data_IF_122393065933
#
_entry.id   IF_122393065933
#
_cell.length_a   1.000
_cell.length_b   1.000
_cell.length_c   1.000
_cell.angle_alpha   90.00
_cell.angle_beta   90.00
_cell.angle_gamma   90.00
#
_symmetry.space_group_name_H-M   'P 1'
#
loop_
_entity.id
_entity.type
_entity.pdbx_description
1 polymer ?
#
# COMPACT_ATOMS: atom_id res chain seq x y z
N UNK A 1 -9.54 4.11 11.89
CA UNK A 1 -10.64 5.35 12.03
C UNK A 1 -9.78 6.56 11.35
N UNK A 2 -11.47 7.20 10.84
CA UNK A 2 -10.60 8.51 9.99
C UNK A 2 -9.64 8.86 10.70
N UNK A 3 -8.79 9.77 10.00
CA UNK A 3 -7.42 10.37 10.67
C UNK A 3 -6.08 9.61 10.67
N UNK A 4 -6.68 8.26 10.88
CA UNK A 4 -5.46 7.25 10.80
C UNK A 4 -4.41 6.84 10.14
N UNK A 5 -3.59 6.95 10.50
CA UNK A 5 -2.23 6.39 9.42
C UNK A 5 -1.91 5.28 9.05
N UNK A 6 -1.68 4.61 7.94
CA UNK A 6 -1.75 3.22 7.85
C UNK A 6 -0.66 2.77 7.04
N UNK A 7 0.23 1.62 7.31
CA UNK A 7 1.68 1.69 6.55
C UNK A 7 1.08 -0.06 6.05
N UNK A 8 0.65 -0.17 5.11
CA UNK A 8 0.00 -2.05 4.67
C UNK A 8 0.85 -2.45 3.98
N UNK A 9 1.06 -3.86 5.04
CA UNK A 9 2.30 -4.82 5.00
C UNK A 9 1.81 -5.98 3.87
N UNK A 10 0.90 -6.13 3.16
CA UNK A 10 0.20 -6.97 2.51
C UNK A 10 -0.69 -6.23 2.12
N UNK A 11 -1.39 -6.96 0.49
CA UNK A 11 -2.31 -6.45 -0.23
C UNK A 11 -3.43 -7.37 -1.17
N UNK A 12 -4.39 -7.59 -0.97
CA UNK A 12 -5.41 -8.58 -1.81
C UNK A 12 -5.80 -7.66 -2.79
N UNK A 13 -6.17 -8.08 -4.39
CA UNK A 13 -6.31 -8.00 -5.39
C UNK A 13 -7.59 -8.11 -5.76
N UNK A 14 -8.36 -6.85 -5.80
CA UNK A 14 -9.98 -7.16 -6.79
C UNK A 14 -9.87 -5.99 -7.68
N UNK A 15 -8.94 -5.82 -8.49
CA UNK A 15 -9.12 -4.94 -9.62
C UNK A 15 -9.33 -5.63 -10.73
N UNK A 16 -9.89 -5.33 -11.92
CA UNK A 16 -10.36 -6.15 -13.09
C UNK A 16 -9.74 -5.99 -14.23
N UNK A 17 -9.00 -4.59 -14.63
CA UNK A 17 -9.22 -4.41 -16.01
C UNK A 17 -7.87 -3.66 -15.88
N UNK A 18 -6.97 -3.85 -15.83
CA UNK A 18 -5.41 -3.20 -15.19
C UNK A 18 -4.60 -3.76 -15.86
N UNK A 19 -3.66 -3.37 -16.38
CA UNK A 19 -2.39 -4.05 -17.09
C UNK A 19 -1.51 -4.77 -15.43
N UNK A 20 -0.82 -5.31 -15.94
CA UNK A 20 -0.48 -5.40 -14.30
C UNK A 20 1.26 -5.96 -13.92
N UNK A 21 1.88 -6.02 -15.58
CA UNK A 21 3.24 -6.29 -15.46
C UNK A 21 3.79 -5.85 -16.76
N UNK A 22 5.09 -5.60 -16.61
CA UNK A 22 6.24 -4.89 -17.80
C UNK A 22 6.55 -5.99 -18.59
N UNK A 23 5.89 -7.76 -18.18
CA UNK A 23 6.76 -8.57 -19.21
C UNK A 23 5.02 -9.07 -19.54
N UNK A 24 4.69 -8.93 -20.71
CA UNK A 24 3.57 -8.95 -21.43
C UNK A 24 4.04 -10.13 -22.11
N UNK A 25 5.42 -10.55 -23.04
CA UNK A 25 5.59 -11.22 -23.77
C UNK A 25 7.05 -12.17 -23.16
N UNK A 26 7.32 -13.26 -24.36
CA UNK A 26 8.20 -13.92 -23.52
C UNK A 26 9.92 -13.55 -23.27
N UNK A 27 10.66 -14.02 -22.28
CA UNK A 27 10.25 -15.21 -21.59
C UNK A 27 9.27 -14.80 -20.76
N UNK A 28 8.17 -15.10 -19.76
CA UNK A 28 7.58 -15.47 -18.89
C UNK A 28 8.20 -14.82 -17.61
N UNK A 29 7.49 -14.02 -17.34
CA UNK A 29 8.31 -13.15 -15.62
C UNK A 29 7.37 -13.44 -14.55
N UNK A 30 7.29 -14.59 -13.69
CA UNK A 30 7.05 -14.72 -12.58
C UNK A 30 7.83 -14.17 -11.13
N UNK A 31 7.62 -12.28 -10.58
CA UNK A 31 8.36 -12.16 -9.23
C UNK A 31 7.20 -12.87 -8.19
N UNK A 32 8.68 -12.64 -7.14
CA UNK A 32 7.73 -13.06 -5.86
C UNK A 32 7.17 -11.98 -4.91
N UNK A 33 6.05 -11.67 -4.94
CA UNK A 33 5.06 -11.12 -4.14
C UNK A 33 5.04 -11.24 -2.49
N UNK A 34 5.60 -12.51 -1.69
CA UNK A 34 5.23 -12.93 -0.63
C UNK A 34 5.43 -11.80 0.09
N UNK A 35 6.50 -10.76 0.39
CA UNK A 35 6.63 -9.37 1.25
C UNK A 35 6.21 -8.27 0.01
N UNK A 36 5.15 -7.83 -0.18
CA UNK A 36 5.12 -7.15 -1.45
C UNK A 36 5.30 -5.63 -1.55
N UNK A 37 5.70 -4.95 -0.14
CA UNK A 37 6.23 -3.94 0.67
C UNK A 37 7.78 -4.12 0.94
N UNK A 38 8.66 -3.16 0.74
CA UNK A 38 10.03 -3.07 0.90
C UNK A 38 10.27 -3.30 2.71
N UNK A 39 10.96 -4.24 3.11
CA UNK A 39 10.89 -4.21 4.75
C UNK A 39 11.62 -3.03 5.13
N UNK A 40 12.90 -2.79 4.84
CA UNK A 40 13.70 -2.11 4.83
C UNK A 40 13.47 -0.44 4.96
N UNK A 41 12.82 -0.08 3.81
CA UNK A 41 11.89 1.64 3.65
C UNK A 41 10.38 0.92 4.86
N UNK A 42 9.92 0.56 4.91
CA UNK A 42 8.87 0.01 5.61
C UNK A 42 9.24 0.50 7.39
N UNK A 43 10.72 -0.26 7.81
CA UNK A 43 11.17 -0.14 9.02
C UNK A 43 11.64 1.43 9.29
N UNK A 44 12.36 2.09 8.42
CA UNK A 44 12.62 3.38 8.61
C UNK A 44 11.24 4.27 8.86
N UNK A 45 9.95 4.10 7.88
CA UNK A 45 8.55 4.96 7.66
C UNK A 45 8.64 4.60 9.44
N UNK A 46 8.50 2.94 9.92
CA UNK A 46 7.36 3.14 11.32
C UNK A 46 8.97 3.67 12.43
N UNK A 47 10.08 3.80 12.34
CA UNK A 47 10.83 4.46 13.13
C UNK A 47 10.65 5.96 13.42
N UNK A 48 10.63 6.82 11.97
CA UNK A 48 10.14 7.54 11.83
C UNK A 48 9.13 8.28 12.47
N UNK A 49 7.66 7.49 12.57
CA UNK A 49 6.57 7.59 12.72
C UNK A 49 6.65 7.85 14.70
N UNK A 50 7.50 6.36 14.80
CA UNK A 50 7.54 6.62 16.61
C UNK A 50 8.29 7.66 17.20
N UNK A 51 9.19 7.95 16.23
CA UNK A 51 9.93 9.18 16.87
C UNK A 51 9.70 10.18 16.93
N UNK A 52 8.37 10.68 16.30
CA UNK A 52 7.59 11.78 15.50
C UNK A 52 6.52 11.70 16.85
N UNK A 53 6.35 10.45 17.40
CA UNK A 53 5.13 10.61 18.13
C UNK A 53 4.18 10.25 17.32
N UNK A 54 3.98 10.22 16.19
CA UNK A 54 2.90 10.03 15.09
C UNK A 54 2.13 8.44 15.51
N UNK A 55 1.23 7.84 15.70
CA UNK A 55 0.54 7.25 15.54
C UNK A 55 0.05 5.82 14.09
N UNK A 56 0.72 4.90 13.94
CA UNK A 56 0.95 3.98 12.57
C UNK A 56 0.34 3.09 12.83
N UNK A 57 -0.44 2.44 11.75
CA UNK A 57 -0.29 1.25 11.73
C UNK A 57 -0.09 0.28 11.14
N UNK A 58 0.94 -0.33 11.71
CA UNK A 58 2.32 -1.09 10.12
C UNK A 58 1.44 -2.05 10.00
N UNK A 59 0.36 -3.23 10.46
CA UNK A 59 0.19 -4.61 10.38
C UNK A 59 -1.38 -3.82 9.77
N UNK A 60 -1.29 -4.08 8.57
CA UNK A 60 -2.70 -3.74 7.50
C UNK A 60 -2.71 -4.31 6.43
N UNK A 61 -3.91 -5.30 5.65
CA UNK A 61 -3.90 -5.68 4.49
C UNK A 61 -4.61 -4.70 3.96
N UNK A 62 -4.38 -4.07 2.82
CA UNK A 62 -5.04 -3.49 2.02
C UNK A 62 -5.76 -4.04 0.81
N UNK A 63 -7.14 -3.97 0.69
CA UNK A 63 -8.08 -4.70 -0.17
C UNK A 63 -8.17 -3.85 -1.22
N UNK A 64 -7.06 -3.95 -2.75
CA UNK A 64 -7.32 -2.80 -3.63
C UNK A 64 -8.56 -3.10 -4.70
N UNK A 65 -9.59 -2.00 -4.92
CA UNK A 65 -10.57 -2.30 -5.95
C UNK A 65 -10.91 -1.86 -6.99
N UNK A 66 -11.86 -2.02 -7.89
CA UNK A 66 -11.26 -1.06 -9.49
C UNK A 66 -12.33 0.04 -9.60
N UNK A 67 -13.27 0.19 -8.31
CA UNK A 67 -13.74 1.92 -8.62
C UNK A 67 -14.43 1.81 -9.87
N UNK A 68 -14.93 2.90 -9.94
CA UNK A 68 -14.86 4.49 -9.44
C UNK A 68 -16.22 4.19 -8.26
N UNK A 69 -16.59 3.56 -8.14
CA UNK A 69 -18.01 3.54 -6.86
C UNK A 69 -17.12 2.76 -5.36
N UNK A 70 -17.97 3.21 -4.71
CA UNK A 70 -17.39 2.74 -3.51
C UNK A 70 -18.05 1.45 -3.31
N UNK A 71 -17.35 0.32 -2.35
CA UNK A 71 -18.31 -1.04 -2.66
C UNK A 71 -19.27 -0.87 -1.66
N UNK A 72 -20.07 -2.08 -1.86
CA UNK A 72 -21.79 -2.85 -1.69
C UNK A 72 -21.25 -2.65 0.29
N UNK A 73 -21.90 -2.62 1.34
CA UNK A 73 -21.54 -3.66 2.40
C UNK A 73 -21.28 -4.80 2.32
N UNK A 74 -22.19 -5.17 1.30
CA UNK A 74 -21.85 -6.63 1.40
C UNK A 74 -19.97 -7.37 0.54
N UNK A 75 -19.88 -6.61 -0.54
CA UNK A 75 -18.34 -6.82 -0.76
C UNK A 75 -17.16 -6.15 0.61
N UNK A 76 -17.82 -5.01 1.01
CA UNK A 76 -16.84 -5.18 2.68
C UNK A 76 -16.73 -5.70 3.63
N UNK A 77 -18.05 -6.48 3.81
CA UNK A 77 -18.04 -7.44 5.17
C UNK A 77 -17.48 -9.01 4.57
N UNK A 78 -17.38 -9.35 2.84
CA UNK A 78 -16.37 -10.09 2.74
C UNK A 78 -15.00 -9.67 2.88
N UNK A 79 -14.60 -8.85 2.52
CA UNK A 79 -13.50 -8.29 2.47
C UNK A 79 -12.51 -8.31 4.37
N UNK A 80 -13.84 -8.12 4.83
CA UNK A 80 -13.25 -8.02 6.40
C UNK A 80 -13.23 -9.35 6.84
N UNK A 81 -13.90 -10.36 6.37
CA UNK A 81 -13.71 -11.47 6.12
C UNK A 81 -12.62 -12.22 5.58
N UNK A 82 -12.31 -12.03 4.98
CA UNK A 82 -11.02 -12.49 4.25
C UNK A 82 -9.38 -11.67 4.94
N UNK A 83 -9.79 -11.39 6.14
CA UNK A 83 -8.89 -10.57 6.92
C UNK A 83 -8.19 -9.22 5.72
N UNK A 84 -8.71 -8.44 5.55
CA UNK A 84 -8.45 -7.11 4.65
C UNK A 84 -8.60 -6.02 6.25
N UNK A 85 -7.67 -5.28 5.87
CA UNK A 85 -8.16 -4.02 6.83
C UNK A 85 -8.49 -2.40 6.73
N UNK A 86 -7.97 -2.24 5.64
CA UNK A 86 -8.29 -1.12 4.56
C UNK A 86 -8.56 -1.59 3.44
N UNK A 87 -9.24 -0.49 2.59
CA UNK A 87 -10.00 -0.45 1.12
C UNK A 87 -9.27 0.52 0.74
N UNK A 88 -9.01 0.38 -0.98
CA UNK A 88 -8.44 1.45 -1.72
C UNK A 88 -8.83 1.06 -3.18
N UNK A 89 -8.00 1.88 -4.10
CA UNK A 89 -8.21 1.91 -5.51
C UNK A 89 -6.97 1.96 -6.23
N UNK A 90 -5.80 1.97 -5.38
CA UNK A 90 -5.12 2.95 -6.31
C UNK A 90 -3.58 1.85 -5.89
N UNK A 91 -3.80 0.87 -5.02
CA UNK A 91 -2.41 0.42 -4.63
C UNK A 91 -2.07 -0.66 -5.45
N UNK A 92 -2.60 -1.75 -5.94
CA UNK A 92 -2.61 -2.30 -7.08
C UNK A 92 -2.80 -1.77 -8.63
N UNK A 93 -2.18 -2.07 -9.91
CA UNK A 93 -0.72 -2.99 -9.91
C UNK A 93 0.83 -1.99 -9.51
N UNK A 94 0.63 -0.83 -9.16
CA UNK A 94 1.49 0.08 -8.41
C UNK A 94 2.68 -0.65 -7.44
N UNK A 95 2.23 -1.41 -6.44
CA UNK A 95 2.68 -2.34 -6.13
C UNK A 95 4.06 -3.19 -6.44
N UNK A 96 3.38 -4.08 -7.34
CA UNK A 96 3.39 -5.23 -8.07
C UNK A 96 4.80 -4.89 -9.49
N UNK A 97 4.18 -3.08 -10.33
CA UNK A 97 4.81 -2.88 -10.85
C UNK A 97 6.38 -2.72 -10.32
N UNK A 98 6.07 -1.89 -9.27
CA UNK A 98 7.15 -1.21 -8.45
C UNK A 98 8.38 -2.50 -8.10
N UNK A 99 7.85 -3.74 -7.83
CA UNK A 99 8.42 -5.00 -7.57
C UNK A 99 9.37 -5.55 -8.70
N UNK A 100 8.36 -5.82 -10.18
CA UNK A 100 8.66 -5.74 -11.28
C UNK A 100 10.34 -5.05 -11.99
N UNK A 101 10.50 -3.97 -11.20
CA UNK A 101 11.18 -2.89 -11.71
C UNK A 101 12.67 -2.81 -10.55
N UNK A 102 12.34 -3.75 -9.88
CA UNK A 102 13.59 -4.27 -8.15
C UNK A 102 13.17 -2.58 -7.48
N UNK A 103 12.24 -1.85 -7.43
CA UNK A 103 12.08 -0.51 -6.99
C UNK A 103 11.58 -1.26 -5.14
N UNK A 104 12.39 -0.17 -3.92
CA UNK A 104 12.06 -0.40 -3.09
C UNK A 104 10.54 0.83 -2.85
N UNK A 105 9.33 -0.08 -2.59
CA UNK A 105 7.99 0.64 -2.42
C UNK A 105 7.55 0.32 -1.12
N UNK A 106 7.05 1.35 -0.53
CA UNK A 106 5.93 1.27 0.31
C UNK A 106 4.80 1.98 0.32
N UNK A 107 3.65 1.90 0.84
CA UNK A 107 2.66 2.59 0.73
C UNK A 107 2.19 3.18 2.45
N UNK A 108 2.25 5.03 2.06
CA UNK A 108 1.63 5.50 3.56
C UNK A 108 -0.02 5.70 3.24
N UNK A 109 -0.93 4.92 3.63
CA UNK A 109 -2.41 5.24 3.40
C UNK A 109 -2.73 6.22 4.70
N UNK A 110 -3.95 6.64 4.51
CA UNK A 110 -4.77 7.15 5.71
C UNK A 110 -6.14 6.96 4.96
N UNK A 111 -6.99 6.44 6.58
CA UNK A 111 -8.12 5.95 6.58
C UNK A 111 -8.64 7.23 6.19
N UNK A 112 -9.31 7.94 4.99
CA UNK A 112 -10.76 8.77 4.76
C UNK A 112 -11.88 8.58 5.70
N UNK A 113 -12.75 7.11 5.36
CA UNK A 113 -13.98 7.36 6.11
C UNK A 113 -14.05 5.65 6.33
N UNK A 114 -15.38 5.24 7.27
CA UNK A 114 -15.55 4.00 7.76
C UNK A 114 -16.46 3.53 6.33
N UNK A 115 -15.40 2.68 5.71
CA UNK A 115 -16.23 1.74 4.44
C UNK A 115 -17.75 1.23 4.55
N UNK A 116 -18.49 1.05 3.25
CA UNK A 116 -19.49 1.09 3.14
C UNK A 116 -20.64 -0.21 4.30
N UNK A 117 -21.19 0.37 4.59
CA UNK A 117 -21.96 -0.56 5.44
C UNK A 117 -21.29 -0.40 6.97
N UNK A 118 -20.40 0.08 7.10
CA UNK A 118 -20.15 0.62 8.73
C UNK A 118 -20.40 1.97 8.97
N UNK A 119 -20.48 3.13 8.04
CA UNK A 119 -21.23 4.22 8.08
C UNK A 119 -22.18 4.44 7.10
N UNK A 120 -23.17 5.11 7.53
CA UNK A 120 -24.56 5.46 6.91
C UNK A 120 -24.50 5.95 5.40
N UNK A 121 -23.62 6.87 4.93
CA UNK A 121 -23.64 7.26 4.03
C UNK A 121 -22.13 7.76 3.40
N UNK A 122 -21.32 7.62 2.37
CA UNK A 122 -20.25 7.72 2.23
C UNK A 122 -20.13 9.18 0.99
N UNK A 123 -19.03 9.87 0.94
CA UNK A 123 -19.22 10.67 0.04
C UNK A 123 -17.55 11.17 -0.93
N UNK A 124 -17.19 11.74 -1.63
CA UNK A 124 -15.88 11.55 -2.06
C UNK A 124 -15.59 12.88 -1.44
N UNK A 125 -16.32 14.02 -1.02
CA UNK A 125 -15.86 14.73 -0.18
C UNK A 125 -15.45 14.81 1.51
N UNK A 126 -15.78 13.49 1.76
CA UNK A 126 -15.09 13.11 2.92
C UNK A 126 -13.33 12.82 2.69
N UNK A 127 -12.93 12.22 1.83
CA UNK A 127 -11.63 12.10 1.30
C UNK A 127 -10.59 13.40 1.30
N UNK A 128 -11.73 14.34 0.47
CA UNK A 128 -10.73 15.72 0.45
C UNK A 128 -10.25 16.43 1.98
N UNK A 129 -11.75 16.50 2.95
CA UNK A 129 -11.91 17.06 3.98
C UNK A 129 -10.30 16.48 4.50
N UNK A 130 -10.46 14.73 4.85
CA UNK A 130 -9.74 14.26 6.01
C UNK A 130 -8.25 14.26 5.14
N UNK A 131 -8.00 14.18 4.00
CA UNK A 131 -6.82 14.63 3.16
C UNK A 131 -6.30 16.02 4.11
N UNK A 132 -7.16 17.20 4.12
CA UNK A 132 -6.37 18.49 4.64
C UNK A 132 -5.85 18.64 5.93
N UNK A 133 -6.79 17.31 6.61
CA UNK A 133 -6.23 17.31 8.13
C UNK A 133 -5.29 16.40 8.00
N UNK A 134 -4.66 15.14 7.41
CA UNK A 134 -3.98 14.44 7.35
C UNK A 134 -2.22 15.07 7.34
N UNK A 135 -2.71 15.57 5.79
CA UNK A 135 -1.62 15.68 5.27
C UNK A 135 -0.11 16.35 5.70
N UNK A 136 -0.68 17.25 6.50
CA UNK A 136 0.87 18.31 7.34
C UNK A 136 1.58 17.01 8.09
N UNK A 137 1.01 15.93 8.31
CA UNK A 137 1.67 14.83 9.24
C UNK A 137 2.22 13.99 8.57
N UNK A 138 1.41 13.09 6.98
CA UNK A 138 2.29 12.88 6.44
C UNK A 138 3.46 13.07 5.86
N UNK A 139 3.52 14.70 5.43
CA UNK A 139 4.54 15.51 4.72
C UNK A 139 5.92 15.63 6.05
N UNK A 140 5.27 15.39 7.17
CA UNK A 140 6.29 15.51 7.97
C UNK A 140 7.35 13.96 8.15
N UNK A 141 6.30 12.99 8.35
CA UNK A 141 7.04 11.41 7.67
C UNK A 141 7.53 11.37 6.84
N UNK A 142 7.15 11.81 5.71
CA UNK A 142 7.63 11.75 3.96
C UNK A 142 9.13 12.52 4.43
N UNK A 143 8.95 13.68 4.76
CA UNK A 143 10.09 14.33 4.81
C UNK A 143 11.09 13.70 5.56
N UNK A 144 10.63 13.26 6.91
CA UNK A 144 11.78 12.41 7.98
C UNK A 144 12.51 11.57 7.13
N UNK A 145 11.62 10.78 7.02
CA UNK A 145 11.57 9.36 6.08
C UNK A 145 12.76 9.44 5.24
N UNK A 146 12.69 10.31 4.30
CA UNK A 146 13.68 10.50 2.60
C UNK A 146 14.61 10.75 3.66
N UNK A 147 15.38 11.28 4.81
CA UNK A 147 16.69 11.92 5.31
C UNK A 147 16.99 10.94 5.92
N UNK A 148 16.29 10.11 6.91
CA UNK A 148 16.66 8.94 7.30
C UNK A 148 16.90 7.15 6.40
N UNK A 149 16.48 7.79 4.85
CA UNK A 149 16.83 6.55 4.02
C UNK A 149 18.11 6.79 3.72
N UNK A 150 19.01 5.34 4.10
CA UNK A 150 20.34 5.12 3.62
C UNK A 150 20.51 5.53 2.06
N UNK A 151 21.29 5.81 1.61
CA UNK A 151 21.72 6.15 0.03
C UNK A 151 22.26 5.26 -0.73
N UNK A 152 22.19 3.52 -0.53
CA UNK A 152 22.20 2.68 -0.84
C UNK A 152 21.47 1.59 0.26
N UNK A 153 20.64 0.58 -0.53
CA UNK A 153 20.01 -0.79 -0.16
C UNK A 153 21.19 -1.13 1.16
N UNK A 154 20.40 -1.48 2.47
CA UNK A 154 21.29 -1.92 3.31
C UNK A 154 20.85 -3.51 3.22
N UNK A 155 21.94 -4.36 3.36
CA UNK A 155 21.95 -6.08 3.41
C UNK A 155 21.35 -6.57 1.86
N UNK A 156 20.18 -7.52 2.40
CA UNK A 156 19.85 -8.45 1.24
C UNK A 156 18.19 -7.94 1.45
N UNK A 157 17.93 -6.41 0.91
CA UNK A 157 16.43 -6.28 0.39
C UNK A 157 15.95 -7.12 -0.70
N UNK A 158 14.71 -7.75 -0.47
CA UNK A 158 14.21 -8.76 -1.65
C UNK A 158 13.87 -7.87 -2.62
N UNK A 159 13.82 -6.86 -2.91
CA UNK A 159 13.62 -5.67 -3.74
C UNK A 159 14.82 -5.72 -5.07
N UNK A 160 16.10 -6.20 -4.27
CA UNK A 160 17.30 -5.68 -4.92
C UNK A 160 17.18 -6.91 -5.90
N UNK A 161 16.53 -8.28 -5.35
CA UNK A 161 16.95 -9.25 -6.65
C UNK A 161 15.64 -10.01 -6.77
N UNK A 162 14.30 -9.09 -6.85
CA UNK A 162 13.32 -9.65 -7.33
C UNK A 162 12.72 -11.00 -8.41
N UNK A 163 14.22 -10.25 -9.61
CA UNK A 163 13.93 -10.59 -11.25
C UNK A 163 14.82 -11.72 -11.01
N UNK A 164 15.39 -11.65 -10.02
CA UNK A 164 16.96 -13.80 -9.80
C UNK A 164 15.80 -14.18 -9.96
N UNK A 165 15.82 -15.49 -10.96
CA UNK A 165 15.16 -16.73 -10.65
C UNK A 165 13.74 -16.34 -11.48
N UNK A 166 13.13 -14.89 -11.87
CA UNK A 166 11.50 -14.58 -11.64
C UNK A 166 11.74 -15.10 -13.33
N UNK A 167 12.71 -15.35 -13.98
CA UNK A 167 11.86 -15.57 -15.40
C UNK A 167 12.46 -17.03 -16.28
N UNK A 168 11.74 -17.55 -16.84
CA UNK A 168 12.18 -19.17 -17.27
C UNK A 168 13.16 -19.09 -18.28
N UNK A 169 13.72 -19.41 -18.32
CA UNK A 169 14.95 -19.68 -19.67
C UNK A 169 14.32 -20.24 -20.97
#
# INVERSE_FOLDING_TARGET
KPSDIVLPHDFVDFTKFRPTTFYDEAPVTHIDVSQPYCPETRKVIMETAKRLGINLWSEAILVCTEGPRFETAAEIEIFRRLGCDVVGMTGVPEVVLARELEICYAALCFVSNMAAGIQERLTPLEVSEVSAKVMPKLVQILTETIKALPSKREGKCPCAEALKNARFK
#
